data_IF_144921383479
#
_entry.id   IF_144921383479
#
_cell.length_a   1.000
_cell.length_b   1.000
_cell.length_c   1.000
_cell.angle_alpha   90.00
_cell.angle_beta   90.00
_cell.angle_gamma   90.00
#
_symmetry.space_group_name_H-M   'P 1'
#
loop_
_entity.id
_entity.type
_entity.pdbx_description
1 polymer ?
#
# COMPACT_ATOMS: atom_id res chain seq x y z
N UNK A 1 21.54 3.00 -24.71
CA UNK A 1 22.81 2.27 -23.85
C UNK A 1 22.80 1.79 -22.86
N UNK A 2 23.41 0.69 -21.76
CA UNK A 2 23.64 0.82 -20.71
C UNK A 2 23.69 2.22 -19.52
N UNK A 3 24.32 3.08 -20.13
CA UNK A 3 24.57 4.26 -19.43
C UNK A 3 23.40 5.17 -19.16
N UNK A 4 22.05 5.05 -20.41
CA UNK A 4 20.71 5.72 -20.35
C UNK A 4 19.83 4.97 -19.04
N UNK A 5 20.01 3.68 -19.10
CA UNK A 5 19.20 2.94 -18.36
C UNK A 5 19.39 3.12 -17.14
N UNK A 6 21.04 3.06 -16.57
CA UNK A 6 21.54 3.44 -15.25
C UNK A 6 20.74 5.09 -14.93
N UNK A 7 21.23 5.97 -16.19
CA UNK A 7 20.44 7.51 -15.55
C UNK A 7 18.60 7.51 -15.59
N UNK A 8 18.24 6.41 -15.68
CA UNK A 8 16.85 6.34 -15.54
C UNK A 8 16.55 6.21 -14.30
N UNK A 9 17.45 4.63 -14.01
CA UNK A 9 16.80 4.06 -13.13
C UNK A 9 17.33 5.01 -11.80
N UNK A 10 18.37 5.80 -11.73
CA UNK A 10 18.70 6.62 -10.89
C UNK A 10 18.09 7.34 -10.78
N UNK A 11 17.36 8.29 -12.03
CA UNK A 11 15.87 9.36 -11.31
C UNK A 11 14.82 8.41 -11.08
N UNK A 12 14.57 7.53 -11.10
CA UNK A 12 13.67 6.54 -10.31
C UNK A 12 13.89 6.32 -8.61
N UNK A 13 15.37 6.48 -8.65
CA UNK A 13 16.09 5.94 -7.29
C UNK A 13 15.17 7.18 -5.70
N UNK A 14 15.97 8.71 -7.03
CA UNK A 14 15.95 9.71 -6.02
C UNK A 14 14.08 10.12 -6.36
N UNK A 15 13.70 9.56 -7.02
CA UNK A 15 11.47 9.98 -7.09
C UNK A 15 11.50 9.12 -5.90
N UNK A 16 11.32 7.75 -5.54
CA UNK A 16 11.54 7.27 -4.63
C UNK A 16 11.62 7.59 -3.35
N UNK A 17 12.76 7.86 -3.10
CA UNK A 17 13.47 8.56 -2.08
C UNK A 17 12.83 9.58 -1.65
N UNK A 18 12.94 11.00 -2.49
CA UNK A 18 11.76 12.18 -1.93
C UNK A 18 10.41 11.71 -1.80
N UNK A 19 9.49 10.51 -2.29
CA UNK A 19 8.44 10.50 -2.36
C UNK A 19 8.08 9.73 -0.99
N UNK A 20 8.85 9.05 -0.62
CA UNK A 20 8.99 7.93 0.75
C UNK A 20 8.88 9.11 2.11
N UNK A 21 9.72 9.87 1.60
CA UNK A 21 9.96 11.55 2.97
C UNK A 21 8.59 11.61 3.01
N UNK A 22 8.11 12.53 1.92
CA UNK A 22 6.82 12.95 2.15
C UNK A 22 5.66 12.34 2.51
N UNK A 23 5.49 11.00 2.10
CA UNK A 23 4.19 10.29 2.90
C UNK A 23 4.88 9.66 4.11
N UNK A 24 6.05 9.64 4.32
CA UNK A 24 5.96 8.93 5.94
C UNK A 24 5.85 10.47 6.80
N UNK A 25 6.48 11.44 6.39
CA UNK A 25 6.22 12.77 7.19
C UNK A 25 4.56 13.18 7.12
N UNK A 26 3.95 12.92 6.08
CA UNK A 26 2.69 13.06 6.03
C UNK A 26 2.02 12.17 6.83
N UNK A 27 2.49 10.84 6.63
CA UNK A 27 1.88 9.86 7.88
C UNK A 27 1.58 10.25 9.29
N UNK A 28 3.07 11.17 9.84
CA UNK A 28 3.25 11.21 11.04
C UNK A 28 2.01 12.54 11.63
N UNK A 29 2.22 13.43 10.15
CA UNK A 29 1.51 14.57 10.61
C UNK A 29 0.08 14.31 10.88
N UNK A 30 -0.47 13.23 10.46
CA UNK A 30 -1.85 13.01 10.61
C UNK A 30 -1.70 12.14 11.60
N UNK A 31 -1.10 11.41 12.13
CA UNK A 31 -1.03 10.16 13.60
C UNK A 31 -0.81 11.69 14.63
N UNK A 32 0.14 12.62 14.51
CA UNK A 32 0.00 13.65 15.12
C UNK A 32 -1.51 14.44 15.48
N UNK A 33 -1.96 14.90 14.07
CA UNK A 33 -3.05 15.18 14.44
C UNK A 33 -4.47 14.43 15.19
N UNK A 34 -4.57 13.39 14.81
CA UNK A 34 -5.14 12.26 15.85
C UNK A 34 -5.11 11.58 16.98
N UNK A 35 -3.90 11.83 17.72
CA UNK A 35 -3.07 12.05 18.68
C UNK A 35 -3.93 12.74 19.63
N UNK A 36 -3.82 14.11 19.32
CA UNK A 36 -4.43 15.71 20.36
C UNK A 36 -5.39 15.18 20.21
N UNK A 37 -6.38 14.18 19.86
CA UNK A 37 -8.26 13.97 19.90
C UNK A 37 -8.21 12.14 20.65
N UNK A 38 -6.42 11.79 21.37
CA UNK A 38 -6.44 10.43 21.58
C UNK A 38 -6.64 9.01 20.97
N UNK A 39 -6.47 9.52 19.64
CA UNK A 39 -6.89 8.40 18.47
C UNK A 39 -5.59 7.67 18.45
N UNK A 40 -5.15 7.10 17.74
CA UNK A 40 -3.64 6.67 16.29
C UNK A 40 -4.69 6.14 14.75
N UNK A 41 -3.90 6.95 14.02
CA UNK A 41 -4.65 6.72 12.40
C UNK A 41 -4.51 5.43 12.31
N UNK A 42 -3.46 5.25 12.32
CA UNK A 42 -3.02 3.51 11.45
C UNK A 42 -3.61 2.75 12.28
N UNK A 43 -3.94 2.44 13.50
CA UNK A 43 -4.88 1.68 14.35
C UNK A 43 -6.15 1.83 14.20
N UNK A 44 -6.83 3.00 13.98
CA UNK A 44 -8.06 3.00 13.40
C UNK A 44 -8.26 2.45 12.14
N UNK A 45 -7.65 2.57 10.83
CA UNK A 45 -7.39 2.21 9.73
C UNK A 45 -7.45 0.88 9.80
N UNK A 46 -6.49 0.35 10.60
CA UNK A 46 -5.81 -0.90 11.18
C UNK A 46 -7.18 -2.19 11.30
N UNK A 47 -8.24 -1.06 12.18
CA UNK A 47 -9.33 -1.69 12.52
C UNK A 47 -10.82 -1.78 10.84
N UNK A 48 -10.24 -0.98 10.01
CA UNK A 48 -11.09 -1.44 8.95
C UNK A 48 -10.73 -2.45 8.00
N UNK A 49 -9.29 -2.48 8.09
CA UNK A 49 -9.57 -3.88 7.27
C UNK A 49 -8.87 -4.95 8.03
N UNK A 50 -8.80 -4.90 9.37
CA UNK A 50 -9.12 -6.22 10.36
C UNK A 50 -9.76 -7.28 9.59
N UNK A 51 -11.17 -7.08 9.52
CA UNK A 51 -12.17 -8.02 9.23
C UNK A 51 -11.39 -8.81 7.72
N UNK A 52 -10.75 -7.96 6.75
CA UNK A 52 -10.23 -8.62 5.48
C UNK A 52 -9.30 -9.16 6.01
N UNK A 53 -8.43 -8.88 6.73
CA UNK A 53 -6.60 -9.70 7.06
C UNK A 53 -7.53 -10.87 7.99
N UNK A 54 -8.26 -10.91 8.75
CA UNK A 54 -8.49 -11.98 9.55
C UNK A 54 -9.58 -13.14 8.10
N UNK A 55 -9.90 -12.50 7.19
CA UNK A 55 -10.72 -13.56 6.03
C UNK A 55 -9.28 -13.91 4.93
N UNK A 56 -8.32 -13.43 5.39
CA UNK A 56 -6.99 -13.66 4.56
C UNK A 56 -6.34 -15.00 5.18
N UNK A 57 -6.50 -15.38 6.26
CA UNK A 57 -6.47 -16.29 7.52
C UNK A 57 -5.15 -15.92 8.18
N UNK A 58 -5.51 -14.43 8.51
CA UNK A 58 -4.52 -14.02 9.65
C UNK A 58 -5.10 -14.24 11.09
N UNK A 59 -4.44 -14.69 11.91
CA UNK A 59 -4.64 -14.69 13.68
C UNK A 59 -5.70 -13.20 14.02
N UNK A 60 -6.81 -13.24 14.50
CA UNK A 60 -7.50 -12.00 14.97
C UNK A 60 -6.66 -11.24 15.55
N UNK A 61 -6.00 -12.14 16.79
CA UNK A 61 -4.79 -11.18 17.71
C UNK A 61 -3.35 -10.27 16.84
N UNK A 62 -3.63 -10.73 15.52
CA UNK A 62 -2.80 -9.97 14.35
C UNK A 62 -3.13 -9.34 13.34
N UNK A 63 -4.62 -9.32 13.51
CA UNK A 63 -5.40 -8.66 12.47
C UNK A 63 -5.22 -7.02 12.17
N UNK A 64 -5.35 -6.48 13.39
CA UNK A 64 -5.49 -4.90 13.44
C UNK A 64 -4.16 -4.28 12.80
N UNK A 65 -2.97 -5.23 13.38
CA UNK A 65 -1.34 -4.62 13.37
C UNK A 65 -1.03 -5.00 11.66
N UNK A 66 -1.61 -6.57 10.91
CA UNK A 66 -1.85 -6.35 9.68
C UNK A 66 -2.78 -5.81 8.94
N UNK A 67 -3.97 -5.33 9.37
CA UNK A 67 -4.68 -4.35 8.45
C UNK A 67 -3.95 -3.11 8.46
N UNK A 68 -3.24 -2.27 9.48
CA UNK A 68 -3.13 -1.01 9.47
C UNK A 68 -1.77 -1.11 8.15
N UNK A 69 -0.76 -2.19 8.07
CA UNK A 69 -0.08 -2.27 6.79
C UNK A 69 -0.76 -1.98 5.70
N UNK A 70 -2.10 -3.09 5.59
CA UNK A 70 -2.64 -3.23 4.28
C UNK A 70 -3.30 -2.17 3.70
N UNK A 71 -3.48 -1.34 5.37
CA UNK A 71 -4.49 0.16 4.63
C UNK A 71 -3.30 1.62 4.65
N UNK A 72 -2.04 0.99 4.64
CA UNK A 72 -1.23 2.20 4.69
C UNK A 72 -0.38 1.87 3.13
N UNK A 73 -0.51 0.75 2.98
CA UNK A 73 -0.08 0.71 1.21
C UNK A 73 -1.14 1.07 0.70
N UNK A 74 -2.54 1.24 0.67
CA UNK A 74 -3.24 1.49 0.05
C UNK A 74 -3.30 3.18 0.17
N UNK A 75 -3.43 3.75 1.25
CA UNK A 75 -3.23 5.40 1.28
C UNK A 75 -2.05 6.10 0.77
N UNK A 76 -0.54 5.31 1.32
CA UNK A 76 0.11 6.05 0.84
C UNK A 76 0.98 4.82 -0.61
N UNK A 77 1.99 4.22 -0.19
CA UNK A 77 2.61 3.09 -0.95
C UNK A 77 3.00 1.50 -0.28
N UNK A 78 3.50 0.70 -1.49
CA UNK A 78 3.97 -0.22 -1.14
C UNK A 78 5.50 0.19 -0.12
N UNK A 79 6.01 0.80 -0.52
CA UNK A 79 7.44 1.06 -0.04
C UNK A 79 7.69 1.48 1.54
N UNK A 80 6.68 2.16 1.84
CA UNK A 80 6.09 2.43 2.94
C UNK A 80 5.70 1.61 4.19
N UNK A 81 4.71 0.73 3.45
CA UNK A 81 3.92 -0.14 3.96
C UNK A 81 5.32 -1.18 4.59
N UNK A 82 6.12 -1.63 3.54
CA UNK A 82 7.23 -2.74 3.84
C UNK A 82 8.29 -2.07 5.22
N UNK A 83 8.33 -0.55 4.95
CA UNK A 83 9.53 -0.36 5.98
C UNK A 83 8.66 -0.15 7.10
N UNK A 84 7.51 0.18 7.27
CA UNK A 84 6.52 -0.36 8.66
C UNK A 84 6.73 -1.73 9.07
N UNK A 85 6.48 -2.76 8.24
CA UNK A 85 6.17 -4.34 8.24
C UNK A 85 7.66 -4.80 8.98
N UNK A 86 8.77 -4.01 8.17
CA UNK A 86 9.88 -4.81 8.85
C UNK A 86 9.91 -4.09 10.23
N UNK A 87 9.70 -3.47 10.93
CA UNK A 87 9.42 -3.38 12.13
C UNK A 87 8.52 -3.75 13.54
N UNK A 88 7.84 -4.85 12.58
CA UNK A 88 6.64 -5.62 13.33
C UNK A 88 6.70 -7.29 12.79
N UNK A 89 8.28 -7.77 11.68
CA UNK A 89 8.48 -8.98 11.36
C UNK A 89 8.71 -9.46 12.82
N UNK A 90 9.11 -9.36 13.63
CA UNK A 90 9.54 -10.34 15.28
C UNK A 90 8.03 -10.71 16.24
N UNK A 91 7.07 -9.79 15.63
CA UNK A 91 5.95 -9.99 16.67
C UNK A 91 4.75 -10.77 15.96
N UNK A 92 5.13 -11.05 14.92
CA UNK A 92 3.73 -11.91 13.69
C UNK A 92 3.89 -12.92 13.66
N UNK A 93 3.51 -14.39 13.52
CA UNK A 93 3.52 -15.36 13.46
C UNK A 93 4.21 -15.47 11.68
N UNK A 94 4.36 -16.45 11.44
CA UNK A 94 5.46 -17.03 10.00
C UNK A 94 4.58 -16.60 8.92
N UNK A 95 3.13 -17.03 9.40
CA UNK A 95 2.28 -16.89 8.60
C UNK A 95 1.76 -16.13 8.07
N UNK A 96 1.06 -15.15 9.13
CA UNK A 96 0.91 -13.62 8.75
C UNK A 96 2.30 -12.94 8.16
N UNK A 97 3.06 -13.04 8.34
CA UNK A 97 4.40 -12.41 7.39
C UNK A 97 4.59 -12.87 5.79
N UNK A 98 4.42 -14.20 5.73
CA UNK A 98 3.97 -14.90 4.49
C UNK A 98 2.67 -13.95 3.47
N UNK A 99 1.30 -13.53 4.46
CA UNK A 99 0.53 -13.56 3.48
C UNK A 99 0.63 -11.98 3.64
N UNK A 100 1.22 -11.27 4.33
CA UNK A 100 1.19 -9.89 4.42
C UNK A 100 2.34 -9.33 3.41
N UNK A 101 3.24 -10.30 3.12
CA UNK A 101 4.39 -10.02 2.37
C UNK A 101 3.98 -10.16 0.95
N UNK A 102 3.16 -11.01 0.36
CA UNK A 102 2.14 -11.36 -1.31
C UNK A 102 1.40 -10.54 -0.71
N UNK A 103 0.63 -9.79 -0.05
CA UNK A 103 -0.31 -8.62 -0.65
C UNK A 103 0.53 -7.61 -0.53
N UNK A 104 1.69 -7.28 0.23
CA UNK A 104 2.27 -6.34 -0.07
C UNK A 104 3.04 -5.75 -1.58
N UNK A 105 3.68 -6.98 -2.01
CA UNK A 105 3.88 -6.66 -3.13
C UNK A 105 3.05 -6.62 -4.83
N UNK A 106 2.85 -4.84 -4.75
CA UNK A 106 1.98 -5.12 -5.75
C UNK A 106 1.83 -3.52 -5.73
N UNK A 107 1.63 -2.35 -6.75
CA UNK A 107 1.31 -1.49 -7.21
C UNK A 107 -0.18 -0.23 -6.78
N UNK A 108 -0.88 -1.32 -6.47
CA UNK A 108 -1.92 -1.03 -5.64
C UNK A 108 -2.69 0.13 -4.74
N UNK A 109 -2.28 1.18 -4.88
CA UNK A 109 -2.65 2.35 -4.12
C UNK A 109 -2.98 3.83 -4.86
N UNK A 110 -3.49 4.35 -4.45
CA UNK A 110 -4.12 5.92 -4.53
C UNK A 110 -3.13 6.58 -5.59
N UNK A 111 -2.22 6.89 -5.19
CA UNK A 111 -1.25 6.77 -5.78
C UNK A 111 -0.85 6.93 -7.75
N UNK A 112 -1.04 4.93 -7.76
CA UNK A 112 -0.50 4.46 -8.98
C UNK A 112 -1.84 4.80 -9.58
N UNK A 113 -3.01 5.08 -9.49
CA UNK A 113 -4.00 5.50 -9.86
C UNK A 113 -3.60 7.02 -10.57
N UNK A 114 -3.25 8.03 -9.60
CA UNK A 114 -2.85 8.77 -10.43
C UNK A 114 -1.90 9.13 -11.08
N UNK A 115 -0.92 8.26 -11.16
CA UNK A 115 -0.18 8.51 -11.89
C UNK A 115 -0.49 7.71 -13.63
N UNK A 116 -1.24 6.65 -13.51
CA UNK A 116 -1.90 6.08 -14.84
C UNK A 116 -2.94 6.91 -15.64
N UNK A 117 -3.94 7.98 -14.65
CA UNK A 117 -4.73 8.85 -15.04
C UNK A 117 -3.58 10.03 -15.75
N UNK A 118 -2.81 10.38 -15.11
CA UNK A 118 -1.60 11.41 -15.47
C UNK A 118 -0.82 10.65 -17.05
N UNK A 119 -0.29 9.83 -17.14
CA UNK A 119 0.23 9.81 -18.24
C UNK A 119 -1.00 9.70 -18.95
N UNK A 120 -1.80 8.99 -19.30
CA UNK A 120 -2.84 8.68 -19.97
C UNK A 120 -3.42 10.36 -20.81
N UNK A 121 -3.56 11.04 -19.27
CA UNK A 121 -3.60 12.51 -19.95
C UNK A 121 -2.88 12.99 -21.23
N UNK A 122 -1.76 12.94 -20.46
CA UNK A 122 -0.46 13.30 -20.74
C UNK A 122 -0.43 13.03 -22.54
N UNK A 123 -1.08 11.89 -23.43
CA UNK A 123 -1.27 11.31 -24.17
C UNK A 123 -2.61 11.91 -24.92
N UNK A 124 -3.73 11.69 -24.21
CA UNK A 124 -5.46 11.90 -24.93
C UNK A 124 -6.04 12.21 -23.46
N UNK A 125 -6.39 13.75 -23.42
CA UNK A 125 -7.42 14.43 -22.59
C UNK A 125 -9.11 13.27 -22.43
N UNK A 126 -9.57 13.19 -23.07
CA UNK A 126 -10.44 12.20 -23.58
C UNK A 126 -10.61 11.11 -22.52
N UNK A 127 -9.27 10.37 -23.40
CA UNK A 127 -9.07 8.74 -22.51
C UNK A 127 -8.59 9.19 -20.94
N UNK A 128 -8.00 10.14 -20.36
CA UNK A 128 -7.55 9.76 -19.40
C UNK A 128 -8.53 10.36 -18.73
N UNK A 129 -9.90 11.47 -19.25
CA UNK A 129 -10.96 11.10 -18.27
C UNK A 129 -11.74 10.30 -18.16
N UNK A 130 -11.80 9.70 -19.50
CA UNK A 130 -12.27 8.20 -19.32
C UNK A 130 -11.99 7.49 -18.39
N UNK A 131 -10.68 7.03 -18.34
CA UNK A 131 -10.47 6.13 -17.41
C UNK A 131 -10.03 6.85 -15.97
N UNK A 132 -9.97 7.94 -15.46
CA UNK A 132 -10.13 8.53 -14.40
C UNK A 132 -11.97 8.37 -13.59
N UNK A 133 -12.75 8.10 -14.22
CA UNK A 133 -14.12 7.53 -14.23
C UNK A 133 -13.87 6.64 -13.69
N UNK A 134 -13.15 5.91 -13.84
CA UNK A 134 -13.33 4.44 -13.43
C UNK A 134 -12.33 3.94 -12.04
N UNK A 135 -11.33 5.35 -11.71
CA UNK A 135 -10.07 4.91 -10.86
C UNK A 135 -10.29 4.37 -9.57
N UNK A 136 -11.90 4.61 -9.30
CA UNK A 136 -11.72 3.59 -7.85
C UNK A 136 -11.95 2.26 -7.96
N UNK A 137 -12.93 2.19 -9.34
CA UNK A 137 -12.63 0.50 -9.54
C UNK A 137 -11.86 -0.46 -10.04
N UNK A 138 -10.69 0.34 -10.49
CA UNK A 138 -9.27 0.04 -11.14
C UNK A 138 -8.27 -0.07 -9.76
N UNK A 139 -8.78 0.82 -8.59
CA UNK A 139 -8.28 0.94 -7.05
C UNK A 139 -8.55 -1.08 -6.49
N UNK A 140 -9.97 -0.54 -6.46
CA UNK A 140 -10.51 -1.74 -6.04
C UNK A 140 -10.36 -3.14 -5.89
N UNK A 141 -10.27 -3.27 -7.66
CA UNK A 141 -9.52 -4.15 -8.92
C UNK A 141 -8.57 -5.41 -8.39
N UNK A 142 -7.46 -3.73 -8.60
CA UNK A 142 -5.81 -4.53 -8.15
C UNK A 142 -5.77 -4.83 -6.47
N UNK A 143 -6.26 -4.13 -5.93
CA UNK A 143 -6.43 -4.12 -4.32
C UNK A 143 -7.04 -5.60 -3.94
N UNK A 144 -8.40 -6.14 -4.55
CA UNK A 144 -8.93 -7.34 -4.61
C UNK A 144 -7.60 -8.45 -5.23
N UNK A 145 -6.77 -8.32 -6.02
CA UNK A 145 -5.88 -9.17 -6.71
C UNK A 145 -4.82 -9.25 -5.82
N UNK A 146 -4.40 -8.41 -4.55
CA UNK A 146 -3.65 -8.31 -3.91
C UNK A 146 -3.99 -9.37 -2.35
N UNK A 147 -5.21 -9.03 -2.24
CA UNK A 147 -6.02 -9.77 -1.28
C UNK A 147 -5.96 -11.41 -1.69
N UNK A 148 -6.46 -11.81 -2.77
CA UNK A 148 -6.66 -13.14 -3.28
C UNK A 148 -4.95 -13.80 -3.66
N UNK A 149 -4.35 -12.75 -3.57
CA UNK A 149 -2.78 -13.70 -3.73
C UNK A 149 -2.19 -13.65 -2.89
N UNK A 150 -2.59 -12.85 -1.57
CA UNK A 150 -2.59 -13.25 0.18
C UNK A 150 -2.91 -14.03 0.49
N UNK A 151 -4.26 -14.36 0.12
CA UNK A 151 -5.47 -15.62 0.70
C UNK A 151 -4.86 -16.94 0.52
N UNK A 152 -4.25 -16.48 -1.08
CA UNK A 152 -3.56 -18.18 -1.50
C UNK A 152 -2.57 -18.62 -0.85
N UNK A 153 -1.87 -17.53 0.06
CA UNK A 153 -0.73 -17.86 0.77
C UNK A 153 -1.46 -18.49 2.15
N UNK A 154 -2.01 -17.42 2.66
CA UNK A 154 -2.82 -18.40 4.00
C UNK A 154 -3.70 -19.89 3.82
N UNK A 155 -3.83 -20.01 2.49
CA UNK A 155 -4.20 -21.71 2.51
C UNK A 155 -2.90 -22.56 2.60
N UNK A 156 -1.74 -22.10 2.13
CA UNK A 156 -0.65 -23.02 1.74
C UNK A 156 0.47 -22.93 2.73
N UNK A 157 -0.07 -22.36 4.21
CA UNK A 157 1.32 -21.73 5.21
C UNK A 157 0.42 -21.42 6.26
#
# INVERSE_FOLDING_TARGET
MIGDSAMDGFKIAVVVAVMLLAFISLMEAINILFGSVGLNFKQLIGYVFAPIAFLMGIPWSEAVPAGSLMATKLITNEFVAMLDFKNVLGDVSARTQGIISVYLVSFANFGTVGIIVGSIKGISDKQGEKVASFAMRLLLGSTLASIISGSIIGLVL
#
